data_IF_879966352734
#
_entry.id   IF_879966352734
#
_cell.length_a   1.000
_cell.length_b   1.000
_cell.length_c   1.000
_cell.angle_alpha   90.00
_cell.angle_beta   90.00
_cell.angle_gamma   90.00
#
_symmetry.space_group_name_H-M   'P 1'
#
loop_
_entity.id
_entity.type
_entity.pdbx_description
1 polymer ?
#
# COMPACT_ATOMS: atom_id res chain seq x y z
N UNK A 1 17.83 16.33 5.99
CA UNK A 1 16.01 15.98 6.46
C UNK A 1 16.59 14.78 7.51
N UNK A 2 16.01 14.78 8.70
CA UNK A 2 16.16 14.44 9.91
C UNK A 2 15.77 12.69 9.50
N UNK A 3 16.70 11.41 9.94
CA UNK A 3 16.34 9.76 10.10
C UNK A 3 14.94 9.58 10.45
N UNK A 4 14.45 10.23 11.52
CA UNK A 4 12.91 9.81 11.46
C UNK A 4 11.96 9.84 10.67
N UNK A 5 11.92 11.16 9.74
CA UNK A 5 11.37 11.47 8.34
C UNK A 5 11.42 10.05 7.61
N UNK A 6 12.71 10.03 7.25
CA UNK A 6 13.06 8.47 6.61
C UNK A 6 12.46 7.38 6.77
N UNK A 7 12.40 6.81 8.10
CA UNK A 7 12.08 5.44 8.80
C UNK A 7 10.20 5.95 9.03
N UNK A 8 9.66 7.24 8.99
CA UNK A 8 8.11 7.32 8.84
C UNK A 8 7.71 6.62 7.77
N UNK A 9 8.59 7.59 6.40
CA UNK A 9 8.21 6.99 4.95
C UNK A 9 8.17 5.36 4.38
N UNK A 10 9.35 5.16 5.25
CA UNK A 10 9.78 3.62 4.95
C UNK A 10 8.13 2.71 5.45
N UNK A 11 8.08 2.80 6.89
CA UNK A 11 6.75 2.39 7.39
C UNK A 11 5.42 2.56 6.92
N UNK A 12 5.37 4.25 6.09
CA UNK A 12 4.25 4.25 5.24
C UNK A 12 3.70 3.33 4.20
N UNK A 13 5.04 3.41 3.54
CA UNK A 13 5.16 2.72 2.14
C UNK A 13 5.08 1.28 2.70
N UNK A 14 5.62 0.44 3.82
CA UNK A 14 5.10 -0.87 4.17
C UNK A 14 3.77 -0.81 4.53
N UNK A 15 2.85 0.03 4.98
CA UNK A 15 1.30 0.05 5.32
C UNK A 15 0.65 0.24 3.66
N UNK A 16 1.23 1.16 2.86
CA UNK A 16 0.42 1.09 1.43
C UNK A 16 0.52 -0.07 0.80
N UNK A 17 2.36 -1.02 0.85
CA UNK A 17 1.71 -2.34 0.37
C UNK A 17 0.98 -3.30 1.35
N UNK A 18 0.76 -3.11 2.60
CA UNK A 18 -0.90 -4.28 3.07
C UNK A 18 -1.88 -3.94 2.62
N UNK A 19 -2.18 -2.55 2.36
CA UNK A 19 -3.50 -2.39 2.12
C UNK A 19 -3.92 -2.35 0.82
N UNK A 20 -2.55 -2.00 -0.27
CA UNK A 20 -2.76 -3.11 -1.76
C UNK A 20 -3.31 -4.15 -1.79
N UNK A 21 -2.13 -4.93 -1.11
CA UNK A 21 -2.49 -6.85 -0.47
C UNK A 21 -3.93 -6.98 -0.35
N UNK A 22 -4.92 -6.08 0.58
CA UNK A 22 -5.84 -6.12 1.05
C UNK A 22 -6.88 -6.37 0.02
N UNK A 23 -6.70 -5.31 -0.64
CA UNK A 23 -7.73 -4.83 -1.78
C UNK A 23 -7.68 -5.56 -2.69
N UNK A 24 -6.57 -6.28 -3.31
CA UNK A 24 -6.58 -7.35 -4.12
C UNK A 24 -7.42 -8.62 -3.79
N UNK A 25 -6.61 -8.82 -2.61
CA UNK A 25 -7.76 -9.89 -1.34
C UNK A 25 -9.21 -9.81 -2.10
N UNK A 26 -9.68 -8.80 -1.56
CA UNK A 26 -11.41 -8.14 -1.93
C UNK A 26 -11.53 -8.33 -3.43
N UNK A 27 -11.01 -8.03 -4.02
CA UNK A 27 -11.13 -8.34 -5.67
C UNK A 27 -10.79 -10.09 -6.13
N UNK A 28 -10.51 -10.82 -5.22
CA UNK A 28 -10.52 -12.14 -6.03
C UNK A 28 -11.69 -12.95 -4.93
N UNK A 29 -11.87 -12.44 -3.67
CA UNK A 29 -12.73 -12.66 -3.12
C UNK A 29 -14.53 -12.48 -3.67
N UNK A 30 -14.16 -11.18 -4.53
CA UNK A 30 -15.40 -10.74 -5.64
C UNK A 30 -15.61 -11.48 -6.46
N UNK A 31 -14.35 -12.23 -7.39
CA UNK A 31 -14.54 -13.29 -8.43
C UNK A 31 -15.17 -14.23 -7.92
N UNK A 32 -14.20 -15.03 -6.62
CA UNK A 32 -15.13 -16.72 -6.23
C UNK A 32 -17.03 -15.98 -6.37
N UNK A 33 -17.38 -15.37 -5.33
CA UNK A 33 -18.64 -14.74 -4.76
C UNK A 33 -19.45 -15.47 -6.70
N UNK A 34 -18.69 -14.26 -7.43
CA UNK A 34 -19.46 -14.09 -8.49
C UNK A 34 -19.62 -15.57 -9.53
N UNK A 35 -18.28 -16.25 -9.34
CA UNK A 35 -18.28 -17.64 -9.62
C UNK A 35 -19.04 -18.36 -9.04
N UNK A 36 -19.28 -18.42 -7.60
CA UNK A 36 -19.73 -19.26 -7.05
C UNK A 36 -21.92 -19.35 -7.05
N UNK A 37 -22.06 -17.66 -7.52
CA UNK A 37 -23.25 -17.37 -7.87
C UNK A 37 -23.53 -17.66 -9.31
N UNK A 38 -22.98 -17.96 -10.02
CA UNK A 38 -23.21 -18.38 -11.38
C UNK A 38 -23.22 -19.92 -11.41
N UNK A 39 -22.70 -20.47 -10.16
CA UNK A 39 -23.25 -22.44 -9.92
C UNK A 39 -23.84 -22.54 -9.06
N UNK A 40 -24.97 -21.56 -8.70
CA UNK A 40 -26.01 -21.81 -7.66
C UNK A 40 -25.61 -21.89 -6.32
N UNK A 41 -24.10 -21.46 -5.91
CA UNK A 41 -23.45 -22.46 -4.62
C UNK A 41 -24.56 -20.73 -4.08
N UNK A 42 -25.56 -20.15 -3.47
CA UNK A 42 -25.88 -18.95 -2.84
C UNK A 42 -25.26 -18.70 -1.79
N UNK A 43 -24.96 -19.66 -0.85
CA UNK A 43 -24.10 -19.50 0.68
C UNK A 43 -22.53 -19.34 0.66
N UNK A 44 -22.29 -20.21 -0.28
CA UNK A 44 -20.89 -19.53 -0.52
C UNK A 44 -20.33 -18.30 -1.34
N UNK A 45 -21.35 -17.92 -2.05
CA UNK A 45 -21.89 -16.62 -2.81
C UNK A 45 -21.76 -15.39 -1.93
N UNK A 46 -22.48 -15.54 -1.01
CA UNK A 46 -23.22 -14.71 0.40
C UNK A 46 -21.32 -14.64 1.11
N UNK A 47 -20.93 -15.87 1.62
CA UNK A 47 -20.06 -15.78 2.33
C UNK A 47 -18.80 -14.81 1.84
N UNK A 48 -18.83 -15.05 0.70
CA UNK A 48 -17.22 -13.68 0.04
C UNK A 48 -17.55 -13.05 -0.25
N UNK A 49 -18.69 -12.79 -0.91
CA UNK A 49 -19.25 -11.16 -0.93
C UNK A 49 -18.87 -10.34 0.27
N UNK A 50 -19.40 -11.00 1.48
CA UNK A 50 -19.32 -10.49 2.69
C UNK A 50 -17.82 -10.04 3.16
N UNK A 51 -16.84 -11.02 3.07
CA UNK A 51 -15.68 -11.29 3.26
C UNK A 51 -14.99 -10.06 2.56
N UNK A 52 -15.44 -9.53 1.32
CA UNK A 52 -15.18 -8.60 0.48
C UNK A 52 -15.04 -7.68 0.60
N UNK A 53 -16.31 -7.25 1.60
CA UNK A 53 -16.57 -5.74 1.51
C UNK A 53 -15.98 -5.16 2.38
N UNK A 54 -15.42 -5.77 4.04
CA UNK A 54 -14.43 -4.99 4.62
C UNK A 54 -13.19 -4.65 3.86
N UNK A 55 -12.36 -5.45 3.38
CA UNK A 55 -11.17 -5.62 2.67
C UNK A 55 -11.07 -4.12 1.43
N UNK A 56 -12.42 -3.72 1.04
CA UNK A 56 -12.23 -2.58 0.23
C UNK A 56 -12.10 -1.42 0.70
N UNK A 57 -12.49 -1.72 2.24
CA UNK A 57 -11.85 -0.48 3.25
C UNK A 57 -10.87 -0.11 3.02
N UNK A 58 -9.73 -0.66 2.88
CA UNK A 58 -8.45 -0.10 2.46
C UNK A 58 -7.98 0.35 1.48
N UNK A 59 -8.87 0.62 0.43
CA UNK A 59 -8.38 1.12 -0.48
C UNK A 59 -8.26 3.15 -0.03
N UNK A 60 -8.81 3.93 0.70
CA UNK A 60 -9.28 4.74 1.59
C UNK A 60 -7.97 5.18 2.08
N UNK A 61 -7.15 4.19 3.08
CA UNK A 61 -6.12 4.67 3.69
C UNK A 61 -4.64 4.30 2.29
N UNK A 62 -4.87 3.20 1.58
CA UNK A 62 -3.98 2.66 0.48
C UNK A 62 -4.02 4.48 -0.34
N UNK A 63 -4.94 5.02 -0.86
CA UNK A 63 -5.04 6.05 -1.44
C UNK A 63 -4.49 7.53 -0.99
N UNK A 64 -4.72 7.66 0.69
CA UNK A 64 -4.29 8.60 1.24
C UNK A 64 -2.73 8.29 1.33
N UNK A 65 -2.35 7.30 1.67
CA UNK A 65 -0.68 7.10 1.78
C UNK A 65 -0.19 7.36 0.83
N UNK A 66 -0.44 6.39 -0.43
CA UNK A 66 -0.24 7.02 -1.90
C UNK A 66 0.14 8.54 -2.20
N UNK A 67 -1.09 9.47 -1.83
CA UNK A 67 -1.14 10.87 -2.25
C UNK A 67 0.25 11.22 -0.83
N UNK A 68 0.32 11.42 0.33
CA UNK A 68 1.16 11.62 0.82
C UNK A 68 2.95 11.46 0.77
N UNK A 69 2.80 10.10 0.44
CA UNK A 69 4.38 9.99 0.05
C UNK A 69 4.96 10.62 -1.37
N UNK A 70 4.18 10.37 -2.47
CA UNK A 70 4.27 10.98 -4.09
C UNK A 70 4.28 12.97 -3.68
N UNK A 71 5.07 13.28 -2.22
CA UNK A 71 4.60 14.98 -2.21
C UNK A 71 6.03 15.28 -3.60
N UNK A 72 6.00 15.84 -4.09
CA UNK A 72 7.89 16.18 -5.10
C UNK A 72 8.32 16.78 -3.84
N UNK A 73 8.12 17.74 -2.67
CA UNK A 73 9.37 18.52 -1.81
C UNK A 73 9.86 16.99 -1.44
N UNK A 74 9.02 15.79 -0.81
CA UNK A 74 9.85 14.91 -0.02
C UNK A 74 10.52 13.74 -1.06
N UNK A 75 10.39 13.95 -1.86
CA UNK A 75 11.12 12.99 -2.95
C UNK A 75 12.47 13.81 -2.89
N UNK A 76 12.36 15.14 -3.47
CA UNK A 76 13.44 16.09 -3.49
C UNK A 76 14.26 15.94 -2.29
N UNK A 77 13.35 16.21 -1.16
CA UNK A 77 14.59 16.25 0.29
C UNK A 77 15.46 14.43 0.42
N UNK A 78 15.01 13.59 0.23
CA UNK A 78 15.18 12.16 0.20
C UNK A 78 16.49 12.31 -0.87
N UNK A 79 16.63 12.80 -2.01
CA UNK A 79 17.84 12.44 -3.51
C UNK A 79 18.58 13.01 -2.63
N UNK A 80 18.60 13.94 -2.10
CA UNK A 80 19.76 15.24 -1.80
C UNK A 80 20.07 14.80 -0.36
N UNK A 81 19.45 14.10 0.21
CA UNK A 81 20.00 13.41 1.49
C UNK A 81 20.75 11.79 0.71
N UNK A 82 20.24 11.28 0.19
CA UNK A 82 21.19 10.31 -0.58
C UNK A 82 22.59 10.37 -1.12
N UNK A 83 22.17 11.88 -1.99
CA UNK A 83 23.55 12.24 -2.55
C UNK A 83 24.61 12.84 -1.23
N UNK A 84 23.62 13.75 -0.57
CA UNK A 84 24.75 14.23 0.84
C UNK A 84 25.11 13.23 1.48
N UNK A 85 25.01 11.94 1.74
CA UNK A 85 25.69 10.76 2.08
C UNK A 85 26.66 10.08 1.49
N UNK A 86 26.12 9.91 0.17
CA UNK A 86 26.41 9.27 -1.13
C UNK A 86 28.33 10.47 -1.08
N UNK A 87 28.24 11.71 -1.27
CA UNK A 87 29.16 12.07 -1.06
C UNK A 87 30.26 12.39 0.15
N UNK A 88 29.65 12.39 1.29
CA UNK A 88 30.35 11.76 2.63
C UNK A 88 31.68 10.72 2.77
N UNK A 89 30.54 9.73 1.86
CA UNK A 89 31.35 8.42 2.07
C UNK A 89 31.98 8.40 0.86
N UNK A 90 32.00 8.83 -0.48
CA UNK A 90 32.83 8.96 -1.19
C UNK A 90 34.60 10.36 -0.93
N UNK A 91 34.20 10.68 0.19
CA UNK A 91 35.15 11.70 0.86
C UNK A 91 35.87 10.83 1.68
N UNK A 92 35.36 9.94 2.48
CA UNK A 92 36.13 9.57 3.77
C UNK A 92 36.73 8.12 2.99
N UNK A 93 37.28 7.55 2.04
CA UNK A 93 37.73 6.54 1.60
C UNK A 93 38.55 7.27 -0.10
#
# INVERSE_FOLDING_TARGET
>A
MNASRLYLRDLLGIGLVISAILVVLGLIFSALAALNFITHEEVLANTYLHEALPLYFFVLPGFAIARFINRPKWVHDIEEYQLESAKKYSQSH
#
